data_IF_178288178954
#
_entry.id   IF_178288178954
#
_cell.length_a   1.000
_cell.length_b   1.000
_cell.length_c   1.000
_cell.angle_alpha   90.00
_cell.angle_beta   90.00
_cell.angle_gamma   90.00
#
_symmetry.space_group_name_H-M   'P 1'
#
loop_
_entity.id
_entity.type
_entity.pdbx_description
1 polymer ?
#
# COMPACT_ATOMS: atom_id res chain seq x y z
N UNK A 1 4.54 39.41 -37.07
CA UNK A 1 3.44 39.39 -36.15
C UNK A 1 2.97 38.09 -36.80
N UNK A 2 3.46 37.36 -36.07
CA UNK A 2 2.87 35.58 -36.16
C UNK A 2 2.79 35.08 -35.16
N UNK A 3 1.10 34.82 -34.87
CA UNK A 3 0.02 34.30 -34.07
C UNK A 3 0.42 32.72 -33.98
N UNK A 4 1.16 32.17 -33.14
CA UNK A 4 1.02 30.90 -32.53
C UNK A 4 -0.03 30.68 -31.61
N UNK A 5 -0.77 29.65 -33.10
CA UNK A 5 -1.94 28.86 -32.90
C UNK A 5 -1.22 27.98 -31.76
N UNK A 6 -1.61 28.09 -30.31
CA UNK A 6 -1.73 26.81 -29.36
C UNK A 6 -2.63 26.06 -29.31
N UNK A 7 -2.72 25.15 -30.57
CA UNK A 7 -3.52 23.37 -30.59
C UNK A 7 -3.23 23.33 -29.34
N UNK A 8 -4.52 23.48 -28.18
CA UNK A 8 -4.80 22.37 -26.94
C UNK A 8 -5.10 21.19 -27.73
N UNK A 9 -4.74 20.21 -28.21
CA UNK A 9 -5.25 19.15 -28.13
C UNK A 9 -5.83 18.53 -26.48
N UNK A 10 -7.07 18.13 -26.66
CA UNK A 10 -7.82 17.71 -25.88
C UNK A 10 -7.11 16.23 -25.10
N UNK A 11 -6.49 16.45 -24.18
CA UNK A 11 -5.49 14.90 -23.88
C UNK A 11 -7.28 14.47 -23.40
N UNK A 12 -7.39 13.31 -24.46
CA UNK A 12 -8.68 12.93 -23.96
C UNK A 12 -8.53 11.84 -22.44
N UNK A 13 -9.38 12.52 -21.59
CA UNK A 13 -9.43 11.58 -20.50
C UNK A 13 -9.75 10.18 -20.71
N UNK A 14 -8.64 9.08 -21.38
CA UNK A 14 -8.99 8.05 -21.26
C UNK A 14 -9.72 7.23 -20.50
N UNK A 15 -11.04 7.17 -19.95
CA UNK A 15 -11.77 6.75 -19.21
C UNK A 15 -10.63 5.36 -19.13
N UNK A 16 -10.42 5.44 -17.76
CA UNK A 16 -9.49 4.10 -16.64
C UNK A 16 -10.54 3.56 -16.43
N UNK A 17 -11.60 2.86 -16.55
CA UNK A 17 -12.68 2.05 -16.63
C UNK A 17 -12.31 0.81 -17.73
N UNK A 18 -11.97 1.20 -19.16
CA UNK A 18 -11.59 0.67 -19.95
C UNK A 18 -10.12 0.44 -20.06
N UNK A 19 -9.12 0.70 -18.90
CA UNK A 19 -8.21 -0.56 -18.62
C UNK A 19 -8.42 -1.72 -18.34
N UNK A 20 -9.20 -1.60 -17.28
CA UNK A 20 -9.47 -2.94 -16.76
C UNK A 20 -10.39 -4.02 -16.81
N UNK A 21 -10.20 -4.26 -18.32
CA UNK A 21 -10.85 -5.05 -19.32
C UNK A 21 -11.18 -6.26 -19.17
N UNK A 22 -10.86 -7.07 -17.44
CA UNK A 22 -11.32 -8.52 -17.44
C UNK A 22 -11.09 -8.16 -15.60
N UNK A 23 -11.80 -7.77 -14.99
CA UNK A 23 -11.79 -8.85 -13.89
C UNK A 23 -11.60 -9.60 -13.48
N UNK A 24 -11.77 -10.99 -14.33
CA UNK A 24 -11.17 -12.32 -14.49
C UNK A 24 -9.65 -12.42 -14.42
N UNK A 25 -8.82 -11.35 -15.09
CA UNK A 25 -7.51 -11.68 -15.00
C UNK A 25 -7.29 -11.55 -13.86
N UNK A 26 -7.45 -10.11 -13.17
CA UNK A 26 -7.16 -10.00 -11.63
C UNK A 26 -7.43 -11.21 -10.76
N UNK A 27 -8.33 -11.72 -10.82
CA UNK A 27 -8.96 -12.63 -10.46
C UNK A 27 -8.35 -14.18 -10.61
N UNK A 28 -7.96 -13.88 -11.86
CA UNK A 28 -7.25 -15.58 -12.08
C UNK A 28 -5.67 -15.27 -11.44
N UNK A 29 -5.27 -14.22 -11.45
CA UNK A 29 -3.70 -14.30 -10.75
C UNK A 29 -3.78 -14.42 -9.59
N UNK A 30 -4.94 -13.56 -9.20
CA UNK A 30 -4.86 -13.83 -7.45
C UNK A 30 -4.76 -15.47 -6.93
N UNK A 31 -6.23 -16.37 -7.67
CA UNK A 31 -5.79 -17.67 -7.39
C UNK A 31 -4.33 -18.32 -7.51
N UNK A 32 -4.04 -17.98 -8.51
CA UNK A 32 -2.66 -18.48 -9.01
C UNK A 32 -1.89 -18.26 -7.80
N UNK A 33 -1.79 -17.18 -7.42
CA UNK A 33 -0.91 -16.62 -5.82
C UNK A 33 -1.67 -17.40 -5.04
N UNK A 34 -2.71 -16.88 -4.65
CA UNK A 34 -3.17 -17.93 -3.08
C UNK A 34 -3.39 -19.32 -3.06
N UNK A 35 -2.80 -20.12 -4.56
CA UNK A 35 -2.86 -21.49 -4.43
C UNK A 35 -1.14 -21.88 -4.04
N UNK A 36 -0.54 -20.97 -3.70
CA UNK A 36 0.57 -21.31 -2.84
C UNK A 36 0.92 -21.36 -1.51
N UNK A 37 -0.60 -20.60 -0.85
CA UNK A 37 -0.74 -20.79 0.25
C UNK A 37 -1.80 -21.78 0.95
N UNK A 38 -2.28 -22.82 -0.37
CA UNK A 38 -2.86 -23.93 0.03
C UNK A 38 -4.71 -23.19 -0.15
N UNK A 39 -4.58 -22.41 -0.77
CA UNK A 39 -6.52 -22.10 -1.65
C UNK A 39 -6.40 -22.85 -2.91
N UNK A 40 -7.63 -24.03 -3.31
CA UNK A 40 -7.34 -24.25 -4.17
C UNK A 40 -8.58 -23.42 -4.66
N UNK A 41 -8.81 -23.01 -5.69
CA UNK A 41 -9.90 -22.56 -6.67
C UNK A 41 -11.12 -23.44 -6.24
N UNK A 42 -12.87 -23.37 -5.57
CA UNK A 42 -13.71 -24.02 -5.39
C UNK A 42 -14.46 -23.98 -6.80
N UNK A 43 -14.10 -22.84 -7.56
CA UNK A 43 -15.13 -22.76 -8.69
C UNK A 43 -16.45 -21.86 -8.63
N UNK A 44 -16.37 -21.34 -7.49
CA UNK A 44 -17.44 -20.28 -6.81
C UNK A 44 -17.54 -18.90 -7.29
N UNK A 45 -16.26 -18.58 -8.10
CA UNK A 45 -15.87 -17.48 -8.27
C UNK A 45 -15.68 -16.60 -7.45
N UNK A 46 -15.36 -17.12 -6.40
CA UNK A 46 -15.15 -16.01 -4.88
C UNK A 46 -13.81 -16.35 -4.09
N UNK A 47 -12.98 -15.62 -4.01
CA UNK A 47 -11.63 -15.50 -3.38
C UNK A 47 -11.59 -16.51 -1.80
N UNK A 48 -10.98 -17.02 -1.36
CA UNK A 48 -11.34 -17.69 0.07
C UNK A 48 -11.51 -16.45 0.94
N UNK A 49 -11.92 -16.72 2.53
CA UNK A 49 -12.05 -15.76 3.49
C UNK A 49 -10.61 -15.25 3.71
N UNK A 50 -10.24 -14.08 4.10
CA UNK A 50 -8.77 -13.58 4.27
C UNK A 50 -8.32 -13.95 5.84
N UNK A 51 -9.22 -14.29 7.56
CA UNK A 51 -8.52 -15.14 7.95
C UNK A 51 -7.81 -16.21 7.60
N UNK A 52 -8.34 -17.27 6.76
CA UNK A 52 -7.67 -18.76 6.24
C UNK A 52 -5.99 -17.87 5.97
N UNK A 53 -6.33 -17.22 5.08
CA UNK A 53 -5.45 -16.98 4.05
C UNK A 53 -3.38 -15.89 5.22
N UNK A 54 -4.66 -14.88 5.96
CA UNK A 54 -3.44 -14.60 6.75
C UNK A 54 -2.65 -15.43 7.38
N UNK A 55 -3.48 -16.78 8.09
CA UNK A 55 -2.72 -17.68 8.81
C UNK A 55 -1.73 -18.44 8.20
N UNK A 56 -2.02 -18.59 6.54
CA UNK A 56 -1.43 -19.64 5.92
C UNK A 56 0.18 -18.21 5.40
N UNK A 57 -0.58 -17.23 5.00
CA UNK A 57 1.12 -16.17 4.81
C UNK A 57 2.04 -16.15 6.05
N UNK A 58 1.15 -16.29 7.08
CA UNK A 58 1.99 -15.90 8.49
C UNK A 58 3.16 -16.83 8.64
N UNK A 59 2.98 -18.40 8.53
CA UNK A 59 3.52 -19.54 8.26
C UNK A 59 5.31 -19.36 7.41
N UNK A 60 4.77 -18.11 6.61
CA UNK A 60 6.08 -18.04 5.62
C UNK A 60 6.91 -17.16 6.10
N UNK A 61 8.14 -16.78 5.35
CA UNK A 61 8.96 -16.26 5.77
C UNK A 61 8.75 -14.74 4.87
N UNK A 62 9.17 -13.45 4.68
CA UNK A 62 8.70 -12.28 4.04
C UNK A 62 9.35 -12.78 3.02
N UNK A 63 10.49 -12.73 2.40
CA UNK A 63 11.35 -13.56 0.99
C UNK A 63 10.41 -14.15 0.50
N UNK A 64 10.49 -15.53 0.89
CA UNK A 64 9.22 -16.06 0.16
C UNK A 64 7.61 -15.93 -0.17
N UNK A 65 7.38 -15.02 0.50
CA UNK A 65 5.99 -13.91 0.54
C UNK A 65 6.17 -12.89 -0.99
N UNK A 66 7.36 -12.41 -0.75
CA UNK A 66 7.69 -11.03 -1.71
C UNK A 66 8.26 -12.15 -3.12
N UNK A 67 9.05 -13.27 -3.08
CA UNK A 67 8.97 -14.41 -4.05
C UNK A 67 7.75 -13.69 -4.56
N UNK A 68 6.11 -14.51 -4.02
CA UNK A 68 5.51 -15.29 -4.87
C UNK A 68 4.49 -13.58 -5.09
N UNK A 69 4.67 -12.61 -4.51
CA UNK A 69 3.95 -11.37 -4.74
C UNK A 69 4.59 -10.78 -6.21
N UNK A 70 5.82 -10.87 -5.99
CA UNK A 70 6.44 -10.57 -7.60
C UNK A 70 5.82 -11.32 -8.34
N UNK A 71 5.58 -12.68 -8.84
CA UNK A 71 4.80 -13.50 -9.53
C UNK A 71 3.99 -13.13 -9.74
N UNK A 72 2.44 -12.51 -8.76
CA UNK A 72 1.26 -11.68 -9.17
C UNK A 72 1.37 -10.70 -9.21
N UNK A 73 2.50 -9.64 -9.45
CA UNK A 73 2.60 -8.51 -10.29
C UNK A 73 3.07 -8.71 -11.50
N UNK A 74 3.60 -9.39 -12.11
CA UNK A 74 4.28 -10.10 -13.09
C UNK A 74 2.88 -10.70 -13.87
N UNK A 75 2.26 -11.22 -13.06
CA UNK A 75 0.43 -11.92 -13.78
C UNK A 75 -0.32 -11.06 -14.25
N UNK A 76 -0.02 -10.15 -13.63
CA UNK A 76 -1.28 -8.80 -13.14
C UNK A 76 -0.78 -7.39 -14.37
N UNK A 77 0.56 -7.93 -14.66
CA UNK A 77 0.99 -6.51 -15.79
C UNK A 77 1.06 -5.42 -15.43
N UNK A 78 0.64 -4.24 -16.35
CA UNK A 78 -0.21 -2.85 -16.08
C UNK A 78 -1.27 -2.98 -15.09
N UNK A 79 -1.98 -4.37 -14.97
CA UNK A 79 -3.22 -3.92 -14.28
C UNK A 79 -2.88 -3.91 -13.06
N UNK A 80 -1.65 -4.39 -12.54
CA UNK A 80 -1.03 -4.12 -10.79
C UNK A 80 -1.30 -2.55 -10.56
N UNK A 81 -1.20 -1.82 -11.70
CA UNK A 81 -1.50 -0.44 -10.94
C UNK A 81 -2.75 -0.07 -10.95
N UNK A 82 -3.13 -0.11 -11.70
CA UNK A 82 -4.63 0.38 -12.24
C UNK A 82 -5.71 -0.23 -12.02
N UNK A 83 -5.83 -1.49 -11.87
CA UNK A 83 -6.86 -2.24 -11.52
C UNK A 83 -7.02 -3.26 -10.20
N UNK A 84 -6.03 -2.67 -9.39
CA UNK A 84 -5.79 -2.93 -7.87
C UNK A 84 -6.86 -1.93 -7.28
N UNK A 85 -8.31 -1.97 -6.77
CA UNK A 85 -9.01 -1.58 -5.67
C UNK A 85 -9.73 -1.95 -5.05
N UNK A 86 -11.00 -1.45 -4.66
CA UNK A 86 -11.62 -2.01 -3.36
C UNK A 86 -12.69 -2.79 -4.19
N UNK A 87 -13.50 -2.00 -5.23
CA UNK A 87 -14.35 -2.23 -5.99
C UNK A 87 -13.89 -4.00 -6.80
N UNK A 88 -12.99 -3.71 -7.46
CA UNK A 88 -12.27 -4.86 -8.04
C UNK A 88 -12.22 -6.46 -6.98
N UNK A 89 -11.83 -6.01 -6.00
CA UNK A 89 -12.06 -7.25 -4.86
C UNK A 89 -13.48 -7.29 -4.53
N UNK A 90 -14.10 -6.38 -4.72
CA UNK A 90 -15.73 -6.49 -4.32
C UNK A 90 -16.38 -7.69 -4.94
N UNK A 91 -15.66 -7.21 -6.40
CA UNK A 91 -16.69 -8.26 -7.32
C UNK A 91 -16.30 -10.16 -7.17
N UNK A 92 -15.23 -10.44 -6.10
CA UNK A 92 -14.75 -11.76 -6.32
C UNK A 92 -14.47 -11.83 -4.65
N UNK A 93 -15.44 -11.10 -3.81
CA UNK A 93 -15.31 -11.51 -2.20
C UNK A 93 -16.75 -11.16 -1.85
N UNK A 94 -17.11 -12.12 -0.57
CA UNK A 94 -18.45 -12.28 0.04
C UNK A 94 -18.98 -11.36 0.71
N UNK A 95 -18.26 -10.35 0.65
CA UNK A 95 -18.65 -8.93 1.59
C UNK A 95 -17.72 -8.05 1.67
N UNK A 96 -17.86 -6.62 2.02
CA UNK A 96 -17.18 -5.22 2.00
C UNK A 96 -16.20 -5.74 2.97
N UNK A 97 -16.11 -6.17 3.71
CA UNK A 97 -14.78 -6.29 5.25
C UNK A 97 -13.66 -7.03 4.20
N UNK A 98 -14.28 -8.45 3.50
CA UNK A 98 -13.11 -8.97 2.92
C UNK A 98 -12.58 -8.84 1.80
N UNK A 99 -13.33 -7.66 1.10
CA UNK A 99 -12.32 -6.69 0.44
C UNK A 99 -11.59 -6.09 0.47
N UNK A 100 -12.02 -5.58 1.83
CA UNK A 100 -10.72 -4.40 2.60
C UNK A 100 -9.90 -4.92 3.02
N UNK A 101 -10.34 -6.19 3.26
CA UNK A 101 -9.07 -6.95 3.67
C UNK A 101 -7.87 -7.27 2.94
N UNK A 102 -8.29 -7.78 1.45
CA UNK A 102 -7.73 -8.18 0.46
C UNK A 102 -6.69 -7.08 -0.21
N UNK A 103 -7.74 -5.59 -0.01
CA UNK A 103 -7.11 -4.42 -0.79
C UNK A 103 -5.66 -4.02 -0.08
N UNK A 104 -6.27 -4.10 1.91
CA UNK A 104 -5.18 -3.53 2.73
C UNK A 104 -3.93 -4.82 2.93
N UNK A 105 -4.05 -5.69 2.64
CA UNK A 105 -2.96 -6.80 2.17
C UNK A 105 -2.31 -6.77 1.28
N UNK A 106 -2.76 -6.43 -0.25
CA UNK A 106 -1.97 -6.53 -1.41
C UNK A 106 -1.41 -4.75 -0.89
N UNK A 107 -2.00 -4.30 -0.64
CA UNK A 107 -1.26 -2.73 -0.48
C UNK A 107 0.13 -2.67 0.42
N UNK A 108 0.14 -3.46 1.53
CA UNK A 108 1.00 -3.48 2.34
C UNK A 108 2.22 -4.55 1.89
N UNK A 109 2.02 -5.71 1.30
CA UNK A 109 2.78 -6.39 0.15
C UNK A 109 3.60 -5.74 -0.95
N UNK A 110 3.13 -4.77 -1.66
CA UNK A 110 3.49 -4.07 -2.90
C UNK A 110 4.17 -3.19 -1.90
N UNK A 111 4.17 -2.52 -0.72
CA UNK A 111 4.99 -1.89 0.14
C UNK A 111 6.00 -2.74 0.24
N UNK A 112 6.13 -3.51 1.41
CA UNK A 112 7.33 -4.52 1.85
C UNK A 112 8.12 -5.16 1.26
N UNK A 113 7.41 -5.79 0.13
CA UNK A 113 8.01 -6.23 -1.24
C UNK A 113 8.70 -5.38 -2.28
N UNK A 114 8.10 -4.08 -2.67
CA UNK A 114 8.69 -3.04 -3.54
C UNK A 114 9.91 -2.28 -2.41
N UNK A 115 9.21 -0.75 -2.06
CA UNK A 115 10.09 0.29 -1.84
C UNK A 115 10.50 0.17 -0.28
N UNK A 116 9.54 -0.89 0.52
CA UNK A 116 9.89 -0.52 1.88
C UNK A 116 10.55 -1.76 2.27
N UNK A 117 11.01 -2.61 1.43
CA UNK A 117 11.84 -4.34 1.50
C UNK A 117 13.07 -4.02 2.87
N UNK A 118 14.24 -3.36 2.00
CA UNK A 118 15.09 -2.59 2.69
C UNK A 118 14.65 -2.46 4.34
N UNK A 119 13.53 -1.84 4.71
CA UNK A 119 13.36 -1.39 5.40
C UNK A 119 12.92 -2.56 6.85
N UNK A 120 11.71 -3.08 6.34
CA UNK A 120 11.52 -4.23 6.98
C UNK A 120 12.61 -5.26 6.89
N UNK A 121 13.61 -5.42 5.79
CA UNK A 121 14.56 -6.70 6.33
C UNK A 121 15.67 -6.51 7.59
N UNK A 122 16.23 -4.89 7.59
CA UNK A 122 16.84 -4.49 8.43
C UNK A 122 16.22 -4.44 10.04
N UNK A 123 14.78 -5.17 10.00
CA UNK A 123 14.24 -5.10 11.81
C UNK A 123 13.37 -6.05 11.39
N UNK A 124 13.46 -7.23 10.72
CA UNK A 124 12.42 -8.00 10.30
C UNK A 124 11.86 -8.43 11.47
N UNK A 125 13.10 -9.15 12.14
CA UNK A 125 12.65 -10.16 13.73
C UNK A 125 11.91 -9.22 14.49
N UNK A 126 11.77 -8.14 15.17
CA UNK A 126 10.84 -7.31 15.58
C UNK A 126 9.53 -7.00 15.00
N UNK A 127 10.03 -6.23 13.74
CA UNK A 127 8.51 -6.36 13.08
C UNK A 127 7.63 -7.58 13.04
N UNK A 128 8.05 -8.30 12.49
CA UNK A 128 7.20 -9.90 12.55
C UNK A 128 6.76 -10.15 13.80
N UNK A 129 7.51 -9.88 14.54
CA UNK A 129 6.86 -10.39 16.06
C UNK A 129 5.92 -9.06 16.35
N UNK A 130 6.26 -7.79 16.32
CA UNK A 130 4.89 -6.83 17.25
C UNK A 130 3.65 -7.10 15.48
N UNK A 131 4.09 -7.54 14.73
CA UNK A 131 2.48 -7.28 13.11
C UNK A 131 2.14 -8.81 13.78
N UNK A 132 3.14 -10.33 14.22
CA UNK A 132 2.32 -11.12 14.71
C UNK A 132 1.33 -11.30 16.23
N UNK A 133 1.69 -9.85 16.42
CA UNK A 133 0.73 -9.75 17.86
C UNK A 133 -0.64 -9.19 17.36
N UNK A 134 -0.05 -7.71 16.74
CA UNK A 134 -1.42 -6.80 16.26
C UNK A 134 -1.00 -6.22 14.50
N UNK A 135 -1.77 -6.81 14.06
CA UNK A 135 -1.45 -6.37 12.32
C UNK A 135 -1.83 -4.82 11.82
N UNK A 136 -0.97 -4.41 11.14
CA UNK A 136 -0.72 -3.24 10.47
C UNK A 136 -1.80 -2.92 10.95
N UNK A 137 -3.14 -2.95 10.41
CA UNK A 137 -4.59 -2.63 9.92
C UNK A 137 -5.07 -2.53 11.30
N UNK A 138 -4.65 -3.60 12.40
CA UNK A 138 -5.06 -3.32 13.57
C UNK A 138 -4.74 -1.93 14.40
N UNK A 139 -3.60 -2.14 13.90
CA UNK A 139 -2.90 -1.34 14.84
C UNK A 139 -3.19 0.32 14.17
N UNK A 140 -3.25 0.32 12.62
CA UNK A 140 -4.34 1.42 12.23
C UNK A 140 -5.14 2.35 12.45
N UNK A 141 -6.28 1.05 13.00
CA UNK A 141 -8.04 1.42 13.91
C UNK A 141 -7.32 1.68 15.12
N UNK A 142 -6.31 1.34 15.65
CA UNK A 142 -6.11 1.86 17.17
C UNK A 142 -5.68 3.10 17.27
N UNK A 143 -5.17 3.73 16.14
CA UNK A 143 -4.73 4.77 15.71
C UNK A 143 -5.74 6.22 15.03
N UNK A 144 -7.05 5.33 15.10
CA UNK A 144 -8.26 6.52 14.80
C UNK A 144 -8.81 5.76 13.29
N UNK A 145 -7.36 5.38 12.46
CA UNK A 145 -8.33 4.85 10.89
C UNK A 145 -10.02 4.39 10.85
N UNK A 146 -10.35 5.74 10.01
CA UNK A 146 -12.14 5.42 10.26
C UNK A 146 -12.19 3.93 9.27
N UNK A 147 -13.16 2.77 9.59
CA UNK A 147 -13.34 1.83 9.29
C UNK A 147 -13.93 1.85 7.90
N UNK A 148 -14.97 2.86 7.53
CA UNK A 148 -15.82 2.80 6.63
C UNK A 148 -15.37 4.57 6.32
N UNK A 149 -15.62 4.34 4.82
CA UNK A 149 -14.89 6.04 4.47
C UNK A 149 -16.08 6.77 4.06
N UNK A 150 -16.65 7.57 4.78
CA UNK A 150 -18.04 7.95 4.18
C UNK A 150 -17.52 9.45 3.43
N UNK A 151 -18.32 9.74 2.87
CA UNK A 151 -17.94 11.65 2.28
C UNK A 151 -17.84 12.60 2.73
N UNK A 152 -16.52 12.59 4.02
CA UNK A 152 -16.12 13.74 4.44
C UNK A 152 -15.32 14.44 3.64
N UNK A 153 -15.01 16.23 3.69
CA UNK A 153 -13.98 17.24 2.98
C UNK A 153 -13.23 17.11 4.15
N UNK A 154 -11.46 16.64 3.57
CA UNK A 154 -10.71 16.83 4.40
C UNK A 154 -9.99 16.00 5.84
N UNK A 155 -9.80 14.80 4.84
CA UNK A 155 -9.38 13.48 5.31
C UNK A 155 -7.76 13.66 5.82
N UNK A 156 -7.20 14.49 4.80
CA UNK A 156 -5.53 14.44 5.03
C UNK A 156 -5.06 14.62 6.63
N UNK A 157 -5.73 15.44 7.56
CA UNK A 157 -5.18 15.85 9.16
C UNK A 157 -5.09 14.52 9.69
N UNK A 158 -6.77 13.94 9.41
CA UNK A 158 -6.87 12.61 10.41
C UNK A 158 -5.60 11.66 9.76
N UNK A 159 -5.95 11.39 8.48
CA UNK A 159 -4.79 9.76 8.27
C UNK A 159 -3.37 10.69 8.46
N UNK A 160 -3.30 11.74 8.24
CA UNK A 160 -1.89 11.94 8.95
C UNK A 160 -1.35 11.15 10.21
N UNK A 161 -2.12 11.89 11.46
CA UNK A 161 -2.36 11.39 12.87
C UNK A 161 -2.29 9.94 12.88
N UNK A 162 -3.08 9.08 12.23
CA UNK A 162 -2.87 7.77 11.75
C UNK A 162 -1.61 7.37 11.49
N UNK A 163 -0.78 7.72 10.58
CA UNK A 163 -0.01 7.04 10.02
C UNK A 163 1.32 7.83 11.05
N UNK A 164 1.13 8.66 11.75
CA UNK A 164 2.31 9.53 13.19
C UNK A 164 2.41 8.31 13.96
N UNK A 165 0.83 8.24 14.30
CA UNK A 165 0.53 7.26 15.66
C UNK A 165 1.16 5.80 15.37
N UNK A 166 1.18 4.95 13.92
CA UNK A 166 1.67 3.92 13.57
C UNK A 166 3.05 3.82 13.81
N UNK A 167 3.70 5.36 13.16
CA UNK A 167 5.26 5.53 13.47
C UNK A 167 5.93 5.22 14.81
N UNK A 168 5.40 6.31 15.56
CA UNK A 168 5.63 6.22 16.66
C UNK A 168 5.56 5.29 17.76
N UNK A 169 4.21 4.32 17.80
CA UNK A 169 4.16 2.91 18.39
C UNK A 169 5.00 1.92 17.91
N UNK A 170 5.55 1.55 16.35
CA UNK A 170 6.62 0.72 16.11
C UNK A 170 8.18 1.59 16.40
N UNK A 171 7.96 2.42 16.27
CA UNK A 171 9.30 3.63 16.81
C UNK A 171 9.90 2.72 18.41
N UNK A 172 8.75 3.25 19.29
CA UNK A 172 8.76 2.59 20.50
C UNK A 172 9.23 1.31 20.44
N UNK A 173 8.57 0.54 20.17
CA UNK A 173 8.41 -0.86 20.20
C UNK A 173 10.19 -1.73 19.45
N UNK A 174 10.39 -1.14 18.29
CA UNK A 174 11.04 -1.79 17.93
C UNK A 174 12.07 -0.96 16.75
N UNK A 175 12.47 0.57 16.94
CA UNK A 175 13.23 0.98 16.71
C UNK A 175 12.97 2.13 15.93
N UNK A 176 13.58 3.47 14.92
CA UNK A 176 13.57 4.38 14.41
C UNK A 176 13.18 3.57 13.00
N UNK A 177 13.81 2.67 12.15
CA UNK A 177 13.93 2.11 11.36
C UNK A 177 12.08 1.24 10.91
N UNK A 178 11.95 0.78 12.25
CA UNK A 178 10.30 -0.39 12.13
C UNK A 178 9.46 1.20 12.30
N UNK A 179 9.69 2.08 12.91
CA UNK A 179 8.91 3.35 12.90
C UNK A 179 8.57 3.63 11.23
N UNK A 180 9.29 3.73 10.80
CA UNK A 180 9.61 4.51 9.57
C UNK A 180 8.92 3.49 8.47
N UNK A 181 9.50 2.34 8.26
CA UNK A 181 8.88 0.84 7.34
C UNK A 181 7.17 0.74 7.72
N UNK A 182 6.62 0.80 8.71
CA UNK A 182 5.25 0.67 8.93
C UNK A 182 4.55 1.78 8.95
N UNK A 183 5.01 2.76 8.65
CA UNK A 183 4.24 4.19 8.05
C UNK A 183 4.66 3.89 6.92
N UNK A 184 5.47 4.10 6.11
CA UNK A 184 5.70 3.80 4.72
C UNK A 184 4.69 2.50 3.86
N UNK A 185 4.35 1.51 5.02
CA UNK A 185 3.10 0.71 4.42
C UNK A 185 1.83 0.74 4.85
N UNK A 186 1.73 1.39 6.12
CA UNK A 186 0.51 2.40 5.96
C UNK A 186 -0.03 3.39 5.60
N UNK A 187 0.98 4.38 4.96
CA UNK A 187 0.90 5.22 3.40
C UNK A 187 0.43 4.82 2.49
N UNK A 188 0.95 3.46 2.27
CA UNK A 188 0.52 2.74 1.15
C UNK A 188 -1.05 2.24 0.74
N UNK A 189 -1.11 1.57 1.91
CA UNK A 189 -2.56 1.02 1.98
C UNK A 189 -3.52 2.41 1.92
N UNK A 190 -3.58 3.45 2.73
CA UNK A 190 -4.05 4.79 2.35
C UNK A 190 -4.59 4.67 0.63
N UNK A 191 -2.84 5.14 0.59
CA UNK A 191 -3.05 4.94 -1.07
C UNK A 191 -3.66 4.67 -1.75
N UNK A 192 -4.29 3.37 -1.71
CA UNK A 192 -4.92 2.25 -2.41
C UNK A 192 -6.30 2.20 -1.99
N UNK A 193 -6.66 3.17 -0.96
CA UNK A 193 -7.95 2.82 -1.14
C UNK A 193 -8.47 4.70 -1.67
N UNK A 194 -7.66 5.19 -2.19
CA UNK A 194 -8.17 6.46 -2.80
C UNK A 194 -8.68 7.20 -3.00
N UNK A 195 -8.85 8.22 -1.48
CA UNK A 195 -9.52 9.20 -1.03
C UNK A 195 -9.05 10.32 -0.98
N UNK A 196 -7.69 10.20 -0.94
CA UNK A 196 -7.07 11.07 -0.27
C UNK A 196 -6.45 12.17 -2.13
N UNK A 197 -5.88 13.03 -1.89
CA UNK A 197 -5.31 13.92 -2.89
C UNK A 197 -3.79 13.55 -3.17
N UNK A 198 -2.85 13.91 -4.22
CA UNK A 198 -2.03 13.78 -4.26
C UNK A 198 -1.04 14.50 -3.11
N UNK A 199 -1.00 15.47 -2.92
CA UNK A 199 -0.74 16.52 -2.17
C UNK A 199 -0.63 15.92 -0.65
N UNK A 200 -1.63 15.63 -0.34
CA UNK A 200 -1.68 14.51 1.08
C UNK A 200 -0.72 13.61 0.98
N UNK A 201 -0.96 12.61 -0.13
CA UNK A 201 0.05 11.49 -0.12
C UNK A 201 1.78 11.68 -0.06
N UNK A 202 2.28 13.05 -0.64
CA UNK A 202 3.82 14.03 -0.65
C UNK A 202 3.70 13.37 0.80
N UNK A 203 2.68 14.23 1.54
CA UNK A 203 3.54 14.82 3.13
C UNK A 203 3.40 13.39 3.39
N UNK A 204 2.55 12.40 3.48
CA UNK A 204 2.82 11.18 4.07
C UNK A 204 4.17 10.44 3.70
N UNK A 205 4.30 10.71 2.56
CA UNK A 205 5.80 10.18 1.82
C UNK A 205 6.69 10.66 3.24
N UNK A 206 6.61 12.11 2.89
CA UNK A 206 7.78 13.02 3.95
C UNK A 206 8.11 12.55 5.19
N UNK A 207 7.09 12.28 5.52
CA UNK A 207 6.75 12.03 7.14
C UNK A 207 7.32 10.47 7.36
N UNK A 208 6.81 9.91 6.72
CA UNK A 208 7.53 8.12 6.58
C UNK A 208 8.49 7.83 6.19
N UNK A 209 9.53 8.97 6.04
CA UNK A 209 10.75 8.35 5.33
C UNK A 209 11.90 9.10 6.43
N UNK A 210 13.04 8.21 5.81
CA UNK A 210 13.96 8.43 6.61
C UNK A 210 14.81 9.62 6.68
N UNK A 211 14.61 10.09 5.42
CA UNK A 211 15.56 10.86 4.30
C UNK A 211 15.41 12.27 4.68
N UNK A 212 14.26 13.00 6.15
CA UNK A 212 14.52 13.89 6.44
C UNK A 212 15.62 14.66 6.99
N UNK A 213 16.58 14.32 7.94
CA UNK A 213 17.88 14.29 8.02
C UNK A 213 19.17 14.34 6.65
N UNK A 214 18.90 13.35 5.70
CA UNK A 214 19.81 13.48 4.58
C UNK A 214 19.43 14.55 3.50
N UNK A 215 17.76 15.13 4.18
CA UNK A 215 17.35 16.44 3.09
C UNK A 215 18.40 17.51 3.82
N UNK A 216 18.03 17.74 4.86
CA UNK A 216 18.26 18.63 5.86
C UNK A 216 20.01 18.91 5.57
N UNK A 217 20.44 17.84 5.77
CA UNK A 217 22.04 17.90 5.50
C UNK A 217 22.92 18.17 4.03
N UNK A 218 21.87 17.64 3.20
CA UNK A 218 21.87 17.96 1.50
C UNK A 218 21.64 20.19 1.21
N UNK A 219 20.22 20.06 2.11
CA UNK A 219 20.28 21.75 1.75
C UNK A 219 21.44 22.46 2.86
N UNK A 220 21.94 21.86 4.00
CA UNK A 220 23.38 22.39 4.63
C UNK A 220 24.33 22.73 4.11
N UNK A 221 24.87 21.26 3.22
CA UNK A 221 25.64 21.61 1.86
C UNK A 221 25.73 22.26 0.89
N UNK A 222 24.72 22.24 0.22
CA UNK A 222 24.28 23.01 -1.00
C UNK A 222 24.40 25.21 -0.30
N UNK A 223 24.02 25.30 1.02
CA UNK A 223 24.17 26.55 1.65
C UNK A 223 25.42 26.83 1.89
N UNK A 224 26.27 26.34 2.61
CA UNK A 224 27.65 26.05 2.76
C UNK A 224 28.66 25.93 1.56
N UNK A 225 28.46 25.10 0.88
CA UNK A 225 29.02 25.13 -0.56
C UNK A 225 28.92 26.21 -1.55
N UNK A 226 27.35 27.41 -1.33
CA UNK A 226 26.68 28.83 -1.72
C UNK A 226 27.66 29.80 -0.93
N UNK A 227 27.95 30.10 -0.12
CA UNK A 227 28.26 30.88 0.71
C UNK A 227 29.82 31.10 1.55
N UNK A 228 30.34 30.09 1.23
CA UNK A 228 32.16 30.23 1.45
C UNK A 228 32.45 30.30 0.38
#
# INVERSE_FOLDING_TARGET
MIFYFLLLLPIGFIETQSLCKTPNTVYTCYVSYLERYGYHGDGSGYLPAFQSLDYQMRTHSLPVICSDFDKLTSCLGSSSTYCISYDVFYTFTRNQQEAMYYLQNHAFFEFVCGNGKELFLQNQICIQKSLGRISLTDRMRECGQPQFITNMPEKCPEILEVTNCVHEKMRVECGEVAGTATCGAATNIERRMQFLDAACLTEMDVRCSTNLLSLMFSILFVITYYFI
#
